data_IF_779037962046
#
_entry.id   IF_779037962046
#
_cell.length_a   1.000
_cell.length_b   1.000
_cell.length_c   1.000
_cell.angle_alpha   90.00
_cell.angle_beta   90.00
_cell.angle_gamma   90.00
#
_symmetry.space_group_name_H-M   'P 1'
#
loop_
_entity.id
_entity.type
_entity.pdbx_description
1 polymer ?
#
# COMPACT_ATOMS: atom_id res chain seq x y z
N UNK A 1 -12.38 -9.21 -16.39
CA UNK A 1 -12.03 -9.94 -17.38
C UNK A 1 -12.46 -10.91 -18.45
N UNK A 2 -12.91 -10.93 -19.32
CA UNK A 2 -13.43 -11.87 -19.81
C UNK A 2 -12.75 -12.63 -20.51
N UNK A 3 -12.88 -14.06 -20.06
CA UNK A 3 -11.92 -15.31 -21.03
C UNK A 3 -12.82 -16.24 -21.66
N UNK A 4 -11.67 -16.86 -22.08
CA UNK A 4 -12.78 -18.41 -23.23
C UNK A 4 -13.05 -19.65 -22.67
N UNK A 5 -12.48 -20.06 -20.91
CA UNK A 5 -12.61 -20.59 -20.24
C UNK A 5 -11.35 -20.96 -19.42
N UNK A 6 -12.06 -21.86 -18.12
CA UNK A 6 -11.14 -21.86 -17.33
C UNK A 6 -10.98 -23.73 -17.31
N UNK A 7 -9.73 -23.93 -17.55
CA UNK A 7 -9.33 -25.24 -17.47
C UNK A 7 -8.90 -25.60 -16.07
N UNK A 8 -8.68 -24.72 -14.66
CA UNK A 8 -8.52 -25.17 -13.43
C UNK A 8 -7.69 -24.42 -12.70
N UNK A 9 -7.73 -24.98 -11.43
CA UNK A 9 -6.63 -24.33 -10.54
C UNK A 9 -5.64 -24.83 -10.36
N UNK A 10 -4.38 -24.77 -10.63
CA UNK A 10 -3.01 -25.31 -10.01
C UNK A 10 -2.55 -23.81 -9.25
N UNK A 11 -1.76 -25.31 -7.98
CA UNK A 11 -0.96 -24.53 -6.85
C UNK A 11 0.69 -24.58 -7.47
N UNK A 12 1.07 -23.37 -7.32
CA UNK A 12 2.01 -23.21 -7.64
C UNK A 12 3.40 -22.72 -6.62
N UNK A 13 4.05 -23.52 -5.81
CA UNK A 13 5.36 -22.94 -5.08
C UNK A 13 5.52 -22.02 -5.75
N UNK A 14 6.50 -20.42 -4.81
CA UNK A 14 7.19 -19.61 -5.33
C UNK A 14 8.06 -19.70 -5.64
N UNK A 15 9.23 -20.94 -5.19
CA UNK A 15 10.20 -21.47 -5.95
C UNK A 15 10.33 -21.90 -7.12
N UNK A 16 9.04 -22.41 -8.10
CA UNK A 16 8.36 -23.11 -9.51
C UNK A 16 8.76 -21.27 -10.32
N UNK A 17 8.31 -20.29 -9.68
CA UNK A 17 8.19 -19.39 -10.68
C UNK A 17 9.65 -18.67 -11.11
N UNK A 18 9.59 -18.55 -12.56
CA UNK A 18 10.75 -17.79 -12.88
C UNK A 18 10.43 -16.48 -13.64
N UNK A 19 11.64 -15.83 -13.18
CA UNK A 19 11.42 -14.59 -13.99
C UNK A 19 11.47 -14.31 -15.13
N UNK A 20 10.58 -13.98 -16.18
CA UNK A 20 10.42 -13.91 -17.60
C UNK A 20 11.69 -13.27 -17.97
N UNK A 21 12.54 -13.92 -18.88
CA UNK A 21 13.80 -13.88 -19.70
C UNK A 21 13.69 -11.86 -20.31
N UNK A 22 14.67 -11.01 -20.15
CA UNK A 22 14.31 -9.69 -20.93
C UNK A 22 14.18 -9.65 -22.20
N UNK A 23 14.43 -10.60 -22.76
CA UNK A 23 14.37 -10.84 -24.17
C UNK A 23 13.18 -11.47 -24.73
N UNK A 24 12.52 -12.10 -23.76
CA UNK A 24 10.95 -12.19 -24.32
C UNK A 24 10.24 -11.07 -23.86
N UNK A 25 10.28 -10.64 -22.63
CA UNK A 25 9.61 -9.01 -22.38
C UNK A 25 10.47 -8.08 -22.99
N UNK A 26 9.67 -7.46 -23.59
CA UNK A 26 9.93 -5.65 -24.59
C UNK A 26 10.60 -4.77 -23.07
N UNK A 27 11.31 -5.51 -21.87
CA UNK A 27 12.11 -4.76 -21.53
C UNK A 27 10.92 -4.62 -19.74
N UNK A 28 10.84 -3.60 -19.43
CA UNK A 28 10.10 -3.25 -17.94
C UNK A 28 8.74 -3.37 -18.56
N UNK A 29 8.28 -3.21 -19.57
CA UNK A 29 7.22 -3.02 -20.14
C UNK A 29 6.61 -4.36 -20.16
N UNK A 30 6.79 -5.35 -20.04
CA UNK A 30 6.02 -7.18 -20.05
C UNK A 30 5.16 -6.81 -18.91
N UNK A 31 3.74 -6.98 -19.42
CA UNK A 31 2.48 -7.67 -18.58
C UNK A 31 2.72 -8.84 -17.78
N UNK A 32 4.09 -9.76 -17.92
CA UNK A 32 4.44 -10.84 -17.30
C UNK A 32 4.79 -10.95 -16.42
N UNK A 33 4.52 -11.19 -15.04
CA UNK A 33 5.30 -10.84 -13.80
C UNK A 33 5.66 -12.45 -13.47
N UNK A 34 5.68 -13.50 -14.13
CA UNK A 34 6.74 -15.02 -14.12
C UNK A 34 6.37 -15.83 -14.99
N UNK A 35 7.07 -16.58 -15.13
CA UNK A 35 6.23 -18.57 -15.25
C UNK A 35 6.66 -19.39 -15.11
N UNK A 36 5.43 -20.30 -15.08
CA UNK A 36 5.69 -21.22 -14.47
C UNK A 36 5.65 -22.75 -15.12
N UNK A 37 5.62 -24.06 -14.63
CA UNK A 37 6.15 -25.31 -15.08
C UNK A 37 4.47 -25.59 -14.21
N UNK A 38 3.12 -25.76 -15.67
CA UNK A 38 2.07 -26.57 -14.45
C UNK A 38 1.79 -27.59 -15.27
N UNK A 39 1.56 -29.16 -15.03
CA UNK A 39 1.56 -30.17 -15.79
C UNK A 39 1.98 -30.71 -16.75
N UNK A 40 3.41 -30.13 -17.13
CA UNK A 40 4.37 -30.40 -17.99
C UNK A 40 4.26 -29.18 -19.65
N UNK A 41 3.45 -28.14 -18.96
CA UNK A 41 3.22 -27.16 -19.98
C UNK A 41 3.60 -25.81 -19.09
N UNK A 42 4.35 -24.37 -20.17
CA UNK A 42 4.33 -23.66 -19.84
C UNK A 42 3.54 -22.60 -19.50
N UNK A 43 3.16 -21.73 -18.12
CA UNK A 43 2.15 -21.11 -17.71
C UNK A 43 2.77 -19.69 -17.14
N UNK A 44 2.27 -18.56 -18.65
CA UNK A 44 2.57 -17.38 -17.76
C UNK A 44 1.72 -17.00 -16.89
N UNK A 45 2.27 -16.09 -15.55
CA UNK A 45 1.39 -15.59 -14.72
C UNK A 45 1.57 -13.91 -15.08
N UNK A 46 -0.08 -13.59 -15.11
CA UNK A 46 0.20 -12.06 -15.67
C UNK A 46 -0.08 -11.01 -14.83
N UNK A 47 0.58 -10.22 -15.14
CA UNK A 47 -0.03 -8.97 -14.08
C UNK A 47 -1.34 -8.22 -14.42
N UNK A 48 -2.06 -8.10 -13.48
CA UNK A 48 -3.82 -7.99 -13.51
C UNK A 48 -3.55 -6.38 -13.37
N UNK A 49 -2.55 -5.98 -12.47
CA UNK A 49 -2.97 -4.44 -12.08
C UNK A 49 -2.18 -3.52 -13.12
N UNK A 50 -0.59 -4.35 -13.96
CA UNK A 50 -0.73 -3.49 -15.27
C UNK A 50 -1.71 -3.27 -16.12
N UNK A 51 -2.22 -4.52 -16.05
CA UNK A 51 -2.97 -4.77 -17.57
C UNK A 51 -4.48 -3.58 -17.23
N UNK A 52 -4.57 -3.74 -15.80
CA UNK A 52 -5.86 -2.91 -15.42
C UNK A 52 -5.51 -1.17 -15.61
N UNK A 53 -4.01 -0.39 -15.34
CA UNK A 53 -3.16 0.46 -15.22
C UNK A 53 -3.40 0.64 -16.93
N UNK A 54 -3.07 -0.39 -17.95
CA UNK A 54 -3.25 0.41 -18.95
C UNK A 54 -4.40 0.25 -19.83
N UNK A 55 -5.31 -0.53 -19.40
CA UNK A 55 -6.94 -0.70 -20.06
C UNK A 55 -7.89 0.69 -19.57
N UNK A 56 -7.51 0.71 -18.42
CA UNK A 56 -8.57 1.56 -17.26
C UNK A 56 -7.78 2.71 -16.34
N UNK A 57 -6.51 3.17 -16.89
CA UNK A 57 -6.26 4.83 -16.29
C UNK A 57 -7.05 5.31 -15.16
N UNK A 58 -7.94 5.23 -15.56
CA UNK A 58 -9.16 6.49 -14.76
C UNK A 58 -8.52 5.73 -13.30
N UNK A 59 -8.82 4.33 -13.09
CA UNK A 59 -8.74 3.47 -11.95
C UNK A 59 -7.79 3.19 -11.39
N UNK A 60 -6.59 3.81 -11.66
CA UNK A 60 -5.21 3.71 -11.35
C UNK A 60 -5.08 4.81 -10.58
N UNK A 61 -3.85 5.22 -9.68
CA UNK A 61 -3.46 6.11 -8.87
C UNK A 61 -2.92 7.20 -9.74
N UNK A 62 -3.38 8.47 -10.09
CA UNK A 62 -2.82 9.27 -10.95
C UNK A 62 -1.92 11.08 -10.21
N UNK A 63 -0.96 10.60 -10.45
CA UNK A 63 -0.31 11.53 -10.42
C UNK A 63 -0.32 12.86 -10.09
N UNK A 64 -1.49 13.12 -11.32
CA UNK A 64 -2.16 14.58 -12.09
C UNK A 64 -2.75 15.04 -11.01
N UNK A 65 -3.37 14.31 -9.68
CA UNK A 65 -4.35 14.89 -8.65
C UNK A 65 -3.14 15.93 -7.57
N UNK A 66 -1.88 14.88 -7.86
CA UNK A 66 -0.74 15.64 -6.56
C UNK A 66 -0.26 16.91 -7.33
N UNK A 67 -0.07 17.06 -8.54
CA UNK A 67 0.36 18.11 -9.44
C UNK A 67 -0.32 19.25 -9.39
N UNK A 68 -1.96 19.26 -9.27
CA UNK A 68 -3.00 20.21 -9.22
C UNK A 68 -3.09 20.99 -7.63
N UNK A 69 -2.19 20.45 -6.50
CA UNK A 69 -2.68 20.84 -5.55
C UNK A 69 -1.69 21.66 -5.79
N UNK A 70 -0.64 21.98 -6.48
CA UNK A 70 0.82 22.92 -6.59
C UNK A 70 1.76 22.59 -5.86
N UNK A 71 2.65 24.23 -5.63
CA UNK A 71 3.79 23.78 -4.92
C UNK A 71 3.56 23.48 -3.59
N UNK A 72 4.10 22.66 -2.62
CA UNK A 72 3.98 21.76 -1.53
C UNK A 72 5.28 22.37 -0.51
N UNK A 73 5.65 22.88 0.74
CA UNK A 73 6.82 22.59 1.52
C UNK A 73 6.90 21.31 1.78
N UNK A 74 8.10 20.86 1.53
CA UNK A 74 8.64 19.77 2.24
C UNK A 74 8.01 19.92 3.62
N UNK A 75 8.15 18.51 3.73
CA UNK A 75 7.30 17.44 5.20
C UNK A 75 8.17 16.14 5.71
N UNK A 76 8.72 16.37 6.35
CA UNK A 76 10.15 15.23 6.75
C UNK A 76 9.26 14.24 7.86
N UNK A 77 8.31 14.82 8.22
CA UNK A 77 6.88 13.72 8.87
C UNK A 77 7.73 11.94 8.57
N UNK A 78 7.54 11.08 9.49
CA UNK A 78 8.09 9.62 8.91
C UNK A 78 6.51 8.87 8.91
N UNK A 79 6.64 8.23 7.53
CA UNK A 79 5.30 7.91 7.06
C UNK A 79 5.72 6.39 7.09
N UNK A 80 5.09 5.36 7.45
CA UNK A 80 5.16 3.58 7.06
C UNK A 80 3.78 3.49 6.53
N UNK A 81 4.60 2.94 5.04
CA UNK A 81 3.58 2.65 4.08
C UNK A 81 3.63 0.84 4.03
N UNK A 82 2.51 0.25 3.99
CA UNK A 82 2.34 -0.92 4.05
C UNK A 82 1.87 -1.67 3.04
N UNK A 83 2.14 -2.10 1.84
CA UNK A 83 1.35 -2.49 0.59
C UNK A 83 2.64 -3.50 -0.58
N UNK A 84 1.57 -4.37 -0.67
CA UNK A 84 2.31 -5.38 -1.15
C UNK A 84 2.64 -5.59 -2.74
N UNK A 85 2.00 -4.89 -3.13
CA UNK A 85 2.04 -4.23 -4.71
C UNK A 85 3.63 -3.68 -5.14
N UNK A 86 4.55 -3.99 -5.79
CA UNK A 86 5.77 -3.24 -6.31
C UNK A 86 5.26 -2.16 -6.96
N UNK A 87 4.12 -1.94 -7.53
CA UNK A 87 3.86 -1.17 -8.63
C UNK A 87 3.31 0.25 -8.06
N UNK A 88 2.01 -0.60 -7.08
CA UNK A 88 1.40 0.45 -6.18
C UNK A 88 1.67 1.59 -5.46
N UNK A 89 2.98 0.43 -4.70
CA UNK A 89 4.07 1.12 -4.01
C UNK A 89 4.89 2.32 -4.24
N UNK A 90 5.64 2.06 -5.44
CA UNK A 90 5.93 3.03 -6.69
C UNK A 90 5.08 4.07 -6.47
N UNK A 91 4.05 3.79 -7.17
CA UNK A 91 3.18 4.87 -7.49
C UNK A 91 2.97 5.77 -6.59
N UNK A 92 2.45 5.43 -5.13
CA UNK A 92 1.96 6.12 -4.07
C UNK A 92 3.50 7.15 -3.77
N UNK A 93 4.70 6.42 -3.61
CA UNK A 93 6.06 6.79 -3.58
C UNK A 93 5.99 8.29 -4.46
N UNK A 94 6.19 7.77 -5.40
CA UNK A 94 6.04 9.47 -6.29
C UNK A 94 5.21 10.21 -6.51
N UNK A 95 4.11 9.35 -5.73
CA UNK A 95 2.86 11.27 -5.97
C UNK A 95 2.99 11.57 -4.51
N UNK A 96 3.60 11.09 -3.43
CA UNK A 96 3.84 11.72 -2.30
C UNK A 96 5.05 12.35 -2.08
N UNK A 97 5.72 11.95 -2.64
CA UNK A 97 7.21 12.48 -2.37
C UNK A 97 6.90 14.18 -3.83
N UNK A 98 5.88 13.93 -4.30
CA UNK A 98 5.74 14.99 -5.23
C UNK A 98 4.79 16.11 -4.64
N UNK A 99 3.93 15.51 -3.61
CA UNK A 99 3.45 16.43 -2.53
C UNK A 99 3.95 17.03 -1.65
N UNK A 100 5.61 16.53 -1.69
CA UNK A 100 6.55 17.32 -0.54
C UNK A 100 6.68 16.26 0.78
N UNK A 101 6.25 15.06 0.63
CA UNK A 101 6.55 14.39 1.96
C UNK A 101 7.60 13.43 1.50
N UNK A 102 8.98 13.62 2.68
CA UNK A 102 10.88 12.95 1.73
C UNK A 102 10.96 11.81 2.52
N UNK A 103 10.10 11.54 3.90
CA UNK A 103 10.83 10.57 4.89
C UNK A 103 9.76 9.13 5.02
N UNK A 104 9.28 8.39 4.13
CA UNK A 104 8.34 7.37 3.85
C UNK A 104 9.51 5.71 3.80
N UNK A 105 8.93 5.07 4.53
CA UNK A 105 8.88 3.76 5.09
C UNK A 105 8.43 2.60 4.61
N UNK A 106 8.70 1.79 3.44
CA UNK A 106 7.70 1.13 2.64
C UNK A 106 7.60 -0.28 3.54
N UNK A 107 7.51 -1.10 3.42
CA UNK A 107 7.02 -2.65 3.66
C UNK A 107 6.16 -3.27 2.72
N UNK A 108 6.27 -4.36 2.52
CA UNK A 108 5.84 -5.34 1.24
C UNK A 108 4.70 -6.39 2.44
N UNK A 109 3.87 -5.82 3.67
CA UNK A 109 2.94 -6.57 4.11
C UNK A 109 3.01 -6.72 5.39
N UNK A 110 1.73 -6.66 5.88
CA UNK A 110 1.61 -5.83 7.32
C UNK A 110 2.46 -6.43 8.62
N UNK A 111 2.56 -8.07 8.07
CA UNK A 111 3.93 -8.59 8.98
C UNK A 111 5.49 -7.93 8.91
N UNK A 112 6.26 -7.30 7.53
CA UNK A 112 6.81 -6.87 7.98
C UNK A 112 7.04 -5.42 8.76
N UNK A 113 5.82 -4.97 8.42
CA UNK A 113 5.38 -3.14 9.24
C UNK A 113 5.10 -3.79 10.71
N UNK A 114 4.54 -4.35 11.05
CA UNK A 114 4.42 -4.68 12.58
C UNK A 114 5.53 -4.95 13.16
N UNK A 115 6.79 -5.30 12.35
CA UNK A 115 8.40 -6.27 13.18
C UNK A 115 8.32 -4.88 13.40
N UNK A 116 9.05 -3.99 12.19
CA UNK A 116 9.20 -2.60 12.79
C UNK A 116 8.90 -1.91 13.68
N UNK A 117 7.46 -1.98 13.72
CA UNK A 117 6.96 -1.08 14.65
C UNK A 117 6.74 -1.62 15.89
N UNK A 118 6.67 -2.73 16.29
CA UNK A 118 7.26 -3.57 17.23
C UNK A 118 8.88 -3.30 17.83
N UNK A 119 9.53 -3.41 17.06
CA UNK A 119 11.79 -2.90 16.94
C UNK A 119 11.53 -1.35 17.96
N UNK A 120 10.22 -0.52 17.43
CA UNK A 120 10.73 0.64 17.99
C UNK A 120 9.55 1.39 19.04
N UNK A 121 8.53 0.37 19.20
CA UNK A 121 7.44 0.79 19.67
C UNK A 121 7.95 1.25 21.55
N UNK A 122 8.88 0.85 21.90
CA UNK A 122 9.38 1.39 23.11
C UNK A 122 10.67 2.18 23.68
N UNK A 123 11.24 2.67 22.21
CA UNK A 123 12.23 3.29 22.41
C UNK A 123 11.42 5.08 22.80
N UNK A 124 12.29 6.01 23.62
CA UNK A 124 12.01 6.90 23.62
C UNK A 124 11.46 8.03 22.65
N UNK A 125 12.03 8.15 21.51
CA UNK A 125 11.68 8.36 20.17
C UNK A 125 11.14 8.17 19.21
N UNK A 126 9.92 7.05 19.78
CA UNK A 126 9.14 6.24 19.14
C UNK A 126 8.07 7.49 17.75
N UNK A 127 7.88 8.78 18.24
CA UNK A 127 7.03 9.30 18.06
C UNK A 127 7.96 10.39 16.48
N UNK A 128 8.86 10.36 17.12
CA UNK A 128 10.21 10.94 15.94
C UNK A 128 10.57 9.91 15.13
N UNK A 129 10.02 8.45 14.68
CA UNK A 129 10.26 7.76 13.46
C UNK A 129 9.19 7.15 12.99
N UNK A 130 7.93 7.42 13.81
CA UNK A 130 6.57 6.83 13.03
C UNK A 130 5.55 8.37 13.81
N UNK A 131 5.17 8.86 12.88
CA UNK A 131 3.69 9.86 12.55
C UNK A 131 2.26 9.55 12.27
N UNK A 132 2.67 9.11 11.10
CA UNK A 132 1.26 8.34 10.21
C UNK A 132 1.72 7.23 9.87
N UNK A 133 0.92 5.99 9.36
CA UNK A 133 0.66 4.90 9.20
C UNK A 133 -0.04 4.76 8.08
N UNK A 134 0.07 4.18 6.92
CA UNK A 134 -0.93 3.98 5.68
C UNK A 134 -1.06 2.49 5.15
N UNK A 135 -2.35 1.58 4.75
CA UNK A 135 -1.89 0.43 5.17
C UNK A 135 -2.73 0.18 3.80
N UNK A 136 -2.44 -1.04 2.93
CA UNK A 136 -3.75 -1.75 1.96
C UNK A 136 -4.24 -2.43 3.33
N UNK A 137 -5.59 -2.86 2.45
CA UNK A 137 -6.17 -4.47 3.16
C UNK A 137 -5.38 -5.43 3.00
N UNK A 138 -5.45 -5.99 1.46
CA UNK A 138 -4.99 -7.40 1.39
C UNK A 138 -3.19 -7.23 0.70
N UNK A 139 -3.00 -8.08 1.99
CA UNK A 139 -1.81 -8.07 1.48
C UNK A 139 -1.03 -10.08 1.95
N UNK A 140 -0.57 -10.61 1.75
CA UNK A 140 -0.02 -11.85 2.26
C UNK A 140 0.55 -11.47 3.92
N UNK A 141 0.81 -12.59 4.49
CA UNK A 141 1.08 -12.71 5.48
C UNK A 141 -0.02 -12.01 6.69
N UNK A 142 -0.02 -10.66 6.45
CA UNK A 142 -0.72 -10.24 7.55
C UNK A 142 -1.74 -9.15 6.48
N UNK A 143 -3.10 -8.90 7.00
CA UNK A 143 -3.75 -7.86 6.11
C UNK A 143 -3.24 -6.87 7.23
N UNK A 144 -4.21 -5.46 6.32
CA UNK A 144 -4.28 -4.26 6.92
C UNK A 144 -5.36 -4.42 8.20
N UNK A 145 -6.22 -4.77 7.92
CA UNK A 145 -7.19 -4.40 9.14
C UNK A 145 -6.60 -5.61 10.64
N UNK A 146 -5.51 -6.73 10.19
CA UNK A 146 -4.89 -7.15 11.66
C UNK A 146 -3.85 -6.17 12.11
N UNK A 147 -3.20 -5.64 11.13
CA UNK A 147 -2.18 -4.71 11.28
C UNK A 147 -2.91 -3.25 11.68
N UNK A 148 -3.91 -2.98 11.53
CA UNK A 148 -4.65 -2.05 12.13
C UNK A 148 -5.10 -1.72 13.82
N UNK A 149 -6.21 -3.57 13.66
CA UNK A 149 -5.79 -3.94 15.14
C UNK A 149 -4.81 -3.90 16.05
N UNK A 150 -3.86 -4.41 15.68
CA UNK A 150 -2.29 -4.59 16.57
C UNK A 150 -2.16 -3.56 16.84
N UNK A 151 -1.85 -2.27 16.34
CA UNK A 151 -1.40 -0.77 15.99
C UNK A 151 -2.48 0.00 17.24
N UNK A 152 -3.63 -0.16 16.81
CA UNK A 152 -4.55 0.37 18.08
C UNK A 152 -5.10 -0.39 19.27
N UNK A 153 -4.68 -1.57 19.29
CA UNK A 153 -4.54 -2.82 20.78
C UNK A 153 -3.25 -1.95 21.64
N UNK A 154 -2.04 -1.48 20.81
CA UNK A 154 -1.27 -1.42 21.64
C UNK A 154 -1.27 -0.28 22.34
N UNK A 155 -0.71 0.15 23.43
CA UNK A 155 -0.78 1.02 24.57
C UNK A 155 0.24 2.45 24.14
N UNK A 156 1.58 1.79 23.26
CA UNK A 156 2.08 2.97 22.75
C UNK A 156 1.61 3.18 21.20
N UNK A 157 1.38 2.62 20.55
CA UNK A 157 1.25 3.15 18.64
C UNK A 157 0.30 3.36 19.03
N UNK A 158 -1.15 3.18 19.90
CA UNK A 158 -2.69 3.43 19.20
C UNK A 158 -2.81 5.28 19.06
N UNK A 159 -1.96 5.82 19.35
CA UNK A 159 -2.11 7.65 18.91
C UNK A 159 -1.27 7.59 18.01
N UNK A 160 -0.69 7.06 17.31
CA UNK A 160 -0.36 6.85 16.21
C UNK A 160 -1.56 6.82 14.41
N UNK A 161 -2.20 7.83 13.91
CA UNK A 161 -3.13 7.35 13.16
C UNK A 161 -2.68 6.19 11.95
N UNK A 162 -3.56 6.14 11.77
CA UNK A 162 -3.51 5.22 10.34
C UNK A 162 -4.84 5.18 9.74
N UNK A 163 -4.28 5.20 8.58
CA UNK A 163 -5.18 5.39 7.23
C UNK A 163 -5.00 4.20 6.62
N UNK A 164 -6.27 3.13 6.20
CA UNK A 164 -6.43 2.53 5.07
C UNK A 164 -6.82 2.90 3.63
N UNK A 165 -5.43 2.61 2.77
CA UNK A 165 -6.06 3.23 1.48
C UNK A 165 -5.81 1.83 0.75
N UNK A 166 -7.22 1.20 0.21
CA UNK A 166 -6.98 0.42 -0.55
C UNK A 166 -7.95 0.03 -1.90
N UNK A 167 -7.76 -1.04 -2.66
CA UNK A 167 -8.66 -1.25 -4.19
C UNK A 167 -10.33 -1.74 -3.39
N UNK A 168 -10.10 -2.50 -2.74
CA UNK A 168 -11.20 -2.76 -2.14
C UNK A 168 -12.11 -2.61 -0.65
N UNK A 169 -12.74 -1.49 -1.12
CA UNK A 169 -13.42 -0.24 0.10
C UNK A 169 -14.74 -0.02 -0.17
N UNK A 170 -15.46 -1.05 0.09
CA UNK A 170 -16.83 -1.32 0.37
C UNK A 170 -17.80 -1.25 1.46
N UNK A 171 -19.00 -1.12 1.63
CA UNK A 171 -19.70 -0.62 3.31
C UNK A 171 -19.22 -1.37 4.47
N UNK A 172 -19.08 -2.52 3.99
CA UNK A 172 -18.40 -3.88 5.04
C UNK A 172 -17.26 -3.50 5.55
N UNK A 173 -16.15 -2.83 4.62
CA UNK A 173 -14.89 -3.20 5.10
C UNK A 173 -14.70 -1.36 5.67
N UNK A 174 -15.41 -0.63 5.29
CA UNK A 174 -15.54 0.46 5.95
C UNK A 174 -16.33 0.95 7.60
N UNK A 175 -17.07 -0.16 7.52
CA UNK A 175 -17.10 -0.62 8.73
C UNK A 175 -16.04 -1.32 9.87
N UNK A 176 -15.71 -2.14 9.46
CA UNK A 176 -14.64 -3.12 9.79
C UNK A 176 -13.63 -1.99 10.34
N UNK A 177 -13.20 -1.40 9.20
CA UNK A 177 -11.83 -0.62 9.30
C UNK A 177 -12.05 0.79 10.18
N UNK A 178 -13.45 1.35 10.52
CA UNK A 178 -13.73 1.99 11.92
C UNK A 178 -14.29 1.56 12.94
N UNK A 179 -14.78 0.06 12.77
CA UNK A 179 -14.41 -0.96 14.64
C UNK A 179 -13.17 -1.25 14.52
N UNK A 180 -12.49 -1.11 14.23
CA UNK A 180 -10.60 -1.48 14.04
C UNK A 180 -10.13 -0.40 14.79
N UNK A 181 -10.38 0.74 14.65
CA UNK A 181 -10.20 1.96 15.12
C UNK A 181 -8.87 2.65 14.18
N UNK A 182 -9.28 2.17 12.77
CA UNK A 182 -8.68 3.39 11.94
C UNK A 182 -9.42 4.81 11.77
N UNK A 183 -8.19 5.88 11.32
CA UNK A 183 -8.53 6.97 11.51
C UNK A 183 -9.37 7.57 10.50
N UNK A 184 -8.94 7.08 9.28
CA UNK A 184 -9.46 7.10 7.56
C UNK A 184 -9.40 6.04 7.24
N UNK A 185 -10.21 6.13 6.05
CA UNK A 185 -10.25 4.90 4.78
C UNK A 185 -10.51 5.46 3.39
N UNK A 186 -9.83 5.39 2.94
CA UNK A 186 -10.04 5.73 1.07
C UNK A 186 -9.61 4.64 0.16
N UNK A 187 -10.60 5.01 -0.91
CA UNK A 187 -10.03 4.08 -2.31
C UNK A 187 -8.82 4.07 -3.04
N UNK A 188 -7.81 3.39 -2.96
CA UNK A 188 -7.37 3.86 -4.38
C UNK A 188 -8.19 4.05 -5.77
N UNK A 189 -8.15 5.01 -6.84
CA UNK A 189 -7.01 5.80 -6.55
C UNK A 189 -7.25 7.65 -6.23
N UNK A 190 -8.15 7.29 -4.95
CA UNK A 190 -8.20 8.70 -4.61
C UNK A 190 -6.72 9.54 -3.86
N UNK A 191 -5.95 9.14 -4.47
CA UNK A 191 -4.27 10.01 -4.34
C UNK A 191 -4.68 11.10 -3.64
N UNK A 192 -5.24 12.34 -4.43
CA UNK A 192 -5.25 13.78 -3.64
C UNK A 192 -5.65 14.07 -2.35
N UNK A 193 -6.67 13.05 -2.09
CA UNK A 193 -7.63 12.73 -0.82
C UNK A 193 -6.74 12.37 0.06
N UNK A 194 -5.91 11.74 -0.34
CA UNK A 194 -4.76 11.04 0.72
C UNK A 194 -4.02 12.08 1.08
N UNK A 195 -3.30 12.71 0.47
CA UNK A 195 -2.73 13.48 0.73
C UNK A 195 -3.43 14.69 1.48
N UNK A 196 -4.28 15.12 1.27
CA UNK A 196 -5.26 16.39 1.89
C UNK A 196 -5.54 15.36 3.46
N UNK A 197 -5.53 14.20 3.55
CA UNK A 197 -6.08 13.66 4.91
C UNK A 197 -4.79 13.15 5.65
N UNK A 198 -3.72 13.01 4.93
CA UNK A 198 -2.12 13.02 5.83
C UNK A 198 -2.11 13.99 6.44
N UNK A 199 -1.97 15.46 5.64
CA UNK A 199 -1.75 16.94 6.43
C UNK A 199 -2.79 16.82 7.22
N UNK A 200 -4.11 16.70 7.36
CA UNK A 200 -4.93 17.09 8.39
C UNK A 200 -4.64 16.09 10.13
N UNK A 201 -4.11 14.81 9.42
CA UNK A 201 -3.91 14.03 10.33
C UNK A 201 -3.03 13.96 11.45
N UNK A 202 -1.68 14.38 10.63
CA UNK A 202 -0.57 14.99 10.58
C UNK A 202 -0.47 16.38 11.96
N UNK A 203 -1.60 17.17 11.48
CA UNK A 203 -1.37 18.48 12.05
C UNK A 203 -1.89 17.91 13.39
N UNK A 204 -3.36 17.29 12.97
CA UNK A 204 -3.93 17.01 15.07
C UNK A 204 -3.42 16.24 15.54
N UNK A 205 -1.97 15.46 15.10
CA UNK A 205 -1.55 14.41 15.99
C UNK A 205 -0.45 15.61 16.58
N UNK A 206 0.40 16.07 15.68
CA UNK A 206 1.28 17.02 16.41
C UNK A 206 0.52 18.35 17.45
N UNK A 207 -0.81 18.47 17.35
CA UNK A 207 -1.30 19.06 18.19
C UNK A 207 -2.17 19.01 19.49
N UNK A 208 -2.37 17.92 18.92
CA UNK A 208 -2.44 16.63 20.56
C UNK A 208 -1.67 16.52 21.39
N UNK A 209 0.12 16.60 20.72
CA UNK A 209 1.27 16.16 21.64
C UNK A 209 1.71 17.33 22.04
N UNK A 210 1.46 18.77 21.86
CA UNK A 210 1.74 20.21 22.08
C UNK A 210 1.11 20.85 23.68
N UNK A 211 0.38 19.56 24.18
CA UNK A 211 -0.58 19.36 25.08
C UNK A 211 -0.57 18.69 26.12
#
# INVERSE_FOLDING_TARGET
FRVQGIEGISRISWGDIQKPDKTIANGDESIATGIAQCDGQLVTILDFEKIVAELAPETTIQVSEVDAMGDRPLNEAPIVIAEDSVLLRKMIDDSLERAGFTNIHNFGNGKEAWDYLSSIKDEPDLYERVKLIITDIEMPQMDGHRLTKLIKDDSRLKKIPVIIFSSLIDDQMRRKGKELGADDQLAKPEIGRLVAMMDKLLKEYEETRAK
#
